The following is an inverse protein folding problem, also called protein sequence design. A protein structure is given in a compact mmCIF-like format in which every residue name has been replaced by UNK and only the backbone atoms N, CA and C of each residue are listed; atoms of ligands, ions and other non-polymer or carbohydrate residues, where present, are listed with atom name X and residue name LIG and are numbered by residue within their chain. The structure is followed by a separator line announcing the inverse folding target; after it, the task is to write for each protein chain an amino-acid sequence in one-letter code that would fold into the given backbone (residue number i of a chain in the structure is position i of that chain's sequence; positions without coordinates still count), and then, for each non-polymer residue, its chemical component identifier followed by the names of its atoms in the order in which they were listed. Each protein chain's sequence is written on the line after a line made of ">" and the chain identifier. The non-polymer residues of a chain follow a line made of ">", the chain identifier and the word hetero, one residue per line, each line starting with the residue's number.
data_IF_920486495557
#
_entry.id   IF_920486495557
#
_cell.length_a   1.000
_cell.length_b   1.000
_cell.length_c   1.000
_cell.angle_alpha   90.00
_cell.angle_beta   90.00
_cell.angle_gamma   90.00
#
_symmetry.space_group_name_H-M   'P 1'
#
loop_
_entity.id
_entity.type
_entity.pdbx_description
1 polymer ?
#
# COMPACT_ATOMS: atom_id res chain seq x y z
N UNK A 1 20.68 -8.78 -15.65
CA UNK A 1 19.30 -8.58 -16.07
C UNK A 1 18.75 -7.35 -16.87
N UNK A 2 17.94 -7.41 -17.90
CA UNK A 2 17.53 -6.52 -18.89
C UNK A 2 16.95 -5.43 -18.17
N UNK A 3 17.16 -4.18 -18.33
CA UNK A 3 16.95 -2.73 -17.53
C UNK A 3 15.20 -2.70 -18.51
N UNK A 4 14.31 -1.92 -17.81
CA UNK A 4 13.10 -2.30 -18.01
C UNK A 4 13.25 -1.14 -19.24
N UNK A 5 14.02 0.30 -18.94
CA UNK A 5 13.93 1.25 -20.43
C UNK A 5 14.43 0.98 -21.48
N UNK A 6 14.90 -0.17 -21.69
CA UNK A 6 15.29 -0.75 -22.85
C UNK A 6 14.39 -2.07 -23.36
N UNK A 7 14.05 -2.20 -23.11
CA UNK A 7 12.46 -3.28 -22.98
C UNK A 7 11.52 -2.77 -24.18
N UNK A 8 11.34 -3.32 -25.27
CA UNK A 8 10.14 -2.67 -26.27
C UNK A 8 8.77 -3.03 -25.45
N UNK A 9 7.65 -2.01 -26.04
CA UNK A 9 6.50 -2.34 -25.39
C UNK A 9 5.85 -3.66 -25.32
N UNK A 10 6.27 -4.32 -26.62
CA UNK A 10 5.38 -5.72 -26.82
C UNK A 10 6.07 -6.98 -26.34
N UNK A 11 7.32 -6.22 -25.43
CA UNK A 11 7.93 -7.25 -24.10
C UNK A 11 7.66 -7.08 -22.80
N UNK A 12 6.78 -6.02 -22.36
CA UNK A 12 6.85 -5.75 -21.21
C UNK A 12 6.02 -6.88 -20.29
N UNK A 13 4.71 -7.94 -20.97
CA UNK A 13 4.85 -8.66 -20.22
C UNK A 13 5.45 -9.80 -19.67
N UNK A 14 6.06 -10.04 -20.53
CA UNK A 14 6.97 -11.06 -20.56
C UNK A 14 8.14 -10.83 -19.68
N UNK A 15 8.58 -9.05 -19.59
CA UNK A 15 9.69 -8.57 -18.44
C UNK A 15 8.88 -8.66 -17.29
N UNK A 16 7.68 -8.69 -17.03
CA UNK A 16 6.76 -8.76 -15.62
C UNK A 16 6.83 -10.10 -15.83
N UNK A 17 6.58 -11.21 -15.97
CA UNK A 17 6.63 -12.64 -15.94
C UNK A 17 7.99 -12.87 -15.44
N UNK A 18 8.97 -12.59 -15.85
CA UNK A 18 9.99 -13.57 -15.79
C UNK A 18 11.22 -12.44 -14.44
N UNK A 19 10.79 -10.82 -14.35
CA UNK A 19 11.51 -9.94 -13.46
C UNK A 19 10.86 -9.64 -12.38
N UNK A 20 9.43 -9.73 -12.60
CA UNK A 20 8.99 -8.82 -11.44
C UNK A 20 7.99 -9.93 -10.17
N UNK A 21 7.29 -10.64 -11.39
CA UNK A 21 6.21 -11.69 -10.12
C UNK A 21 7.32 -12.64 -9.06
N UNK A 22 6.88 -12.68 -8.19
CA UNK A 22 7.79 -13.28 -6.81
C UNK A 22 7.63 -14.82 -7.20
N UNK A 23 8.88 -15.80 -7.00
CA UNK A 23 8.60 -16.84 -7.06
C UNK A 23 7.23 -17.72 -6.35
N UNK A 24 7.01 -18.80 -6.84
CA UNK A 24 6.36 -19.49 -6.28
C UNK A 24 6.17 -20.24 -5.35
N UNK A 25 7.21 -20.89 -5.04
CA UNK A 25 7.26 -21.53 -4.23
C UNK A 25 7.67 -20.78 -2.46
N UNK A 26 8.49 -19.76 -2.77
CA UNK A 26 9.21 -18.43 -1.64
C UNK A 26 8.02 -17.89 -1.34
N UNK A 27 6.95 -17.93 -2.31
CA UNK A 27 5.85 -16.93 -1.70
C UNK A 27 4.76 -17.98 -1.15
N UNK A 28 4.96 -19.45 -1.14
CA UNK A 28 4.26 -20.45 -0.22
C UNK A 28 4.94 -20.34 1.14
N UNK A 29 6.05 -20.44 1.03
CA UNK A 29 7.05 -20.39 2.48
C UNK A 29 6.68 -19.09 3.16
N UNK A 30 6.73 -18.43 2.12
CA UNK A 30 6.52 -17.26 3.32
C UNK A 30 4.90 -16.89 4.04
N UNK A 31 3.74 -17.25 2.93
CA UNK A 31 2.53 -17.30 3.61
C UNK A 31 2.41 -19.04 4.97
N UNK A 32 3.32 -19.65 4.77
CA UNK A 32 3.63 -20.49 6.38
C UNK A 32 3.84 -20.01 7.16
N UNK A 33 5.05 -19.40 6.84
CA UNK A 33 5.70 -18.82 7.88
C UNK A 33 4.49 -17.32 8.62
N UNK A 34 4.05 -16.98 7.87
CA UNK A 34 3.23 -15.42 8.28
C UNK A 34 2.13 -16.87 9.42
N UNK A 35 1.52 -17.54 8.77
CA UNK A 35 0.25 -17.80 9.30
C UNK A 35 0.65 -18.58 10.78
N UNK A 36 2.51 -19.65 10.73
CA UNK A 36 3.42 -19.82 12.23
C UNK A 36 2.61 -18.66 13.10
N UNK A 37 3.76 -17.45 12.51
CA UNK A 37 3.48 -15.77 13.81
C UNK A 37 2.70 -15.60 13.78
N UNK A 38 1.90 -15.76 12.92
CA UNK A 38 0.10 -15.14 13.18
C UNK A 38 -0.83 -15.80 14.32
N UNK A 39 -0.20 -16.94 14.47
CA UNK A 39 -0.99 -17.86 15.22
C UNK A 39 -0.12 -17.98 16.11
N UNK A 40 0.87 -17.94 16.66
CA UNK A 40 1.78 -17.55 17.54
C UNK A 40 1.54 -15.69 18.86
N UNK A 41 1.50 -15.12 17.65
CA UNK A 41 0.82 -13.26 18.22
C UNK A 41 -0.59 -13.63 19.01
N UNK A 42 -1.33 -14.05 17.98
CA UNK A 42 -2.37 -13.89 18.79
C UNK A 42 -2.42 -15.06 19.99
N UNK A 43 -1.71 -15.83 20.18
CA UNK A 43 -2.22 -17.04 21.65
C UNK A 43 -1.12 -16.66 22.64
N UNK A 44 -0.10 -16.53 22.29
CA UNK A 44 0.95 -15.64 23.48
C UNK A 44 1.16 -14.07 23.81
N UNK A 45 0.78 -13.80 22.89
CA UNK A 45 0.45 -11.77 23.03
C UNK A 45 0.20 -11.42 23.82
N UNK A 46 1.06 -10.68 25.08
CA UNK A 46 0.12 -10.32 25.70
C UNK A 46 -0.64 -11.22 26.82
N UNK A 47 -0.42 -12.47 27.18
CA UNK A 47 -0.53 -13.30 28.08
C UNK A 47 -0.32 -12.70 29.43
N UNK A 48 -0.96 -12.41 30.17
CA UNK A 48 -0.53 -12.33 31.92
C UNK A 48 -0.48 -10.49 32.07
N UNK A 49 -0.78 -10.39 30.98
CA UNK A 49 -0.77 -8.85 30.91
C UNK A 49 -1.95 -7.92 32.03
N UNK A 50 -1.43 -6.67 32.34
CA UNK A 50 -2.28 -6.38 33.72
C UNK A 50 -3.08 -5.81 33.01
N UNK A 51 -3.16 -5.39 31.73
CA UNK A 51 -4.34 -5.03 30.88
C UNK A 51 -5.07 -5.99 29.97
N UNK A 52 -6.60 -5.63 29.33
CA UNK A 52 -6.49 -6.91 29.15
C UNK A 52 -6.53 -6.78 27.60
N UNK A 53 -5.87 -6.45 27.24
CA UNK A 53 -5.11 -6.30 25.62
C UNK A 53 -4.85 -7.43 25.30
N UNK A 54 -5.21 -7.61 23.74
CA UNK A 54 -4.92 -8.99 23.17
C UNK A 54 -5.13 -8.70 21.39
N UNK A 55 -3.97 -9.59 21.20
CA UNK A 55 -4.04 -9.89 19.93
C UNK A 55 -5.21 -9.69 18.92
N UNK A 56 -6.65 -9.24 18.35
CA UNK A 56 -7.48 -10.18 18.14
C UNK A 56 -7.58 -10.82 16.66
N UNK A 57 -6.29 -9.72 15.49
CA UNK A 57 -6.21 -10.20 14.72
C UNK A 57 -4.64 -9.81 14.03
N UNK A 58 -4.21 -10.94 12.95
CA UNK A 58 -2.92 -10.54 12.51
C UNK A 58 -3.33 -10.36 10.71
N UNK A 59 -3.22 -9.08 10.20
CA UNK A 59 -3.09 -8.81 8.55
C UNK A 59 -1.69 -8.53 7.90
N UNK A 60 -1.75 -9.55 7.35
CA UNK A 60 -0.74 -9.31 6.02
C UNK A 60 -1.42 -8.26 5.12
N UNK A 61 -0.70 -6.78 5.30
CA UNK A 61 -0.51 -5.77 4.69
C UNK A 61 0.31 -5.32 3.77
N UNK A 62 0.46 -4.26 3.10
CA UNK A 62 1.31 -3.59 2.17
C UNK A 62 1.04 -4.68 0.88
N UNK A 63 2.43 -4.62 -0.08
CA UNK A 63 2.46 -5.48 -1.37
C UNK A 63 1.66 -6.49 -1.45
N UNK A 64 2.83 -7.46 -0.56
CA UNK A 64 2.31 -8.81 -0.04
C UNK A 64 0.44 -9.47 0.24
N UNK A 65 -0.19 -8.30 0.86
CA UNK A 65 -1.54 -8.19 1.22
C UNK A 65 -2.18 -8.23 -0.04
N UNK A 66 -1.93 -6.78 -0.58
CA UNK A 66 -2.29 -6.67 -1.69
C UNK A 66 -2.13 -7.64 -3.03
N UNK A 67 -1.48 -8.25 -3.28
CA UNK A 67 -0.99 -9.33 -4.29
C UNK A 67 -0.33 -8.59 -5.56
N UNK A 68 0.63 -7.09 -4.88
CA UNK A 68 1.46 -6.46 -5.87
C UNK A 68 3.09 -6.08 -5.85
N UNK A 69 3.26 -7.85 -5.06
CA UNK A 69 4.60 -7.84 -4.51
C UNK A 69 5.35 -8.23 -5.53
N UNK A 70 6.87 -7.73 -5.74
CA UNK A 70 8.01 -7.33 -6.82
C UNK A 70 9.06 -8.40 -5.81
N UNK A 71 9.12 -9.54 -7.13
CA UNK A 71 10.46 -10.43 -7.21
C UNK A 71 11.82 -9.43 -6.49
N UNK A 72 12.14 -10.11 -5.12
CA UNK A 72 13.75 -9.93 -4.53
C UNK A 72 13.87 -8.29 -4.07
N UNK A 73 12.62 -7.68 -4.37
CA UNK A 73 12.30 -6.31 -3.30
C UNK A 73 11.26 -6.05 -2.81
N UNK A 74 11.32 -6.93 -1.84
CA UNK A 74 9.35 -7.00 -1.60
C UNK A 74 9.42 -6.00 0.12
N UNK A 75 9.10 -5.18 0.56
CA UNK A 75 8.28 -4.41 1.48
C UNK A 75 7.07 -5.06 1.89
N UNK A 76 6.81 -5.78 2.70
CA UNK A 76 5.07 -5.89 3.47
C UNK A 76 5.06 -5.30 4.89
N UNK A 77 3.66 -5.36 5.03
CA UNK A 77 3.26 -5.13 6.59
C UNK A 77 2.64 -6.34 7.19
N UNK A 78 3.01 -6.23 8.43
CA UNK A 78 2.54 -7.09 9.03
C UNK A 78 1.51 -6.38 10.36
N UNK A 79 0.47 -6.23 10.30
CA UNK A 79 -0.29 -5.55 10.97
C UNK A 79 -0.71 -6.26 12.02
N UNK A 80 -0.69 -5.59 13.43
CA UNK A 80 -1.21 -6.67 14.44
C UNK A 80 -2.31 -5.83 15.11
N UNK A 81 -3.38 -6.13 14.78
CA UNK A 81 -4.14 -5.59 15.46
C UNK A 81 -4.65 -5.96 16.45
N UNK A 82 -4.88 -5.02 17.75
CA UNK A 82 -4.95 -5.11 19.20
C UNK A 82 -6.70 -4.59 19.96
N UNK A 83 -6.97 -5.28 20.40
CA UNK A 83 -8.52 -5.60 21.00
C UNK A 83 -8.70 -4.92 22.06
N UNK A 84 -9.66 -3.72 22.84
CA UNK A 84 -9.88 -3.06 23.84
C UNK A 84 -8.89 -2.31 23.73
N UNK A 85 -8.32 -1.35 22.89
CA UNK A 85 -7.93 -0.42 22.86
C UNK A 85 -9.45 0.97 22.92
N UNK A 86 -9.51 1.95 23.57
CA UNK A 86 -10.20 2.83 23.70
C UNK A 86 -10.76 3.84 22.37
N UNK A 87 -9.43 4.38 22.30
CA UNK A 87 -9.55 5.14 21.10
C UNK A 87 -8.57 4.83 20.07
N UNK A 88 -8.44 5.80 18.98
CA UNK A 88 -7.35 5.72 17.71
C UNK A 88 -5.96 6.70 18.49
N UNK A 89 -6.01 7.38 19.48
CA UNK A 89 -5.13 8.04 20.24
C UNK A 89 -4.78 7.21 21.04
N UNK A 90 -5.40 6.08 22.22
CA UNK A 90 -4.37 4.82 22.63
C UNK A 90 -2.91 4.21 22.02
N UNK A 91 -3.30 4.25 20.56
CA UNK A 91 -2.47 3.49 20.06
C UNK A 91 -1.32 3.96 19.96
N UNK A 92 -1.11 5.15 19.62
CA UNK A 92 0.08 6.07 19.39
C UNK A 92 0.85 6.63 20.81
N UNK A 93 -0.18 6.43 21.73
CA UNK A 93 0.78 6.47 23.17
C UNK A 93 1.57 5.07 23.81
N UNK A 94 0.64 3.93 23.48
CA UNK A 94 1.23 2.67 23.72
C UNK A 94 2.10 1.79 22.47
N UNK A 95 2.19 2.76 21.44
CA UNK A 95 2.89 1.91 20.28
C UNK A 95 4.29 1.39 20.69
N UNK A 96 4.94 2.26 22.04
CA UNK A 96 6.38 2.00 21.57
C UNK A 96 6.20 0.11 22.53
N UNK A 97 5.07 0.32 23.93
CA UNK A 97 5.13 -0.80 24.61
C UNK A 97 4.68 -1.91 23.84
N UNK A 98 3.64 -1.72 22.81
CA UNK A 98 3.57 -3.09 21.93
C UNK A 98 4.36 -3.21 20.30
N UNK A 99 5.38 -2.76 20.71
CA UNK A 99 5.84 -2.57 19.79
C UNK A 99 7.37 -4.12 20.69
N UNK A 100 7.65 -3.70 22.07
CA UNK A 100 8.36 -4.16 22.84
C UNK A 100 7.91 -5.94 22.63
N UNK A 101 6.94 -5.89 23.11
CA UNK A 101 6.05 -6.77 23.87
C UNK A 101 6.04 -7.37 22.47
N UNK A 102 5.50 -7.46 21.41
CA UNK A 102 5.66 -8.61 20.08
C UNK A 102 6.63 -8.33 19.69
N UNK A 103 7.71 -7.96 19.81
CA UNK A 103 9.01 -8.46 19.29
C UNK A 103 9.45 -9.49 20.08
N UNK A 104 9.10 -9.52 21.70
CA UNK A 104 10.03 -10.33 22.60
C UNK A 104 9.09 -12.20 22.51
N UNK A 105 7.84 -11.71 21.61
CA UNK A 105 7.31 -12.66 21.05
C UNK A 105 7.68 -13.04 19.84
N UNK A 106 7.90 -12.42 18.85
CA UNK A 106 8.48 -12.84 17.69
C UNK A 106 9.70 -13.49 18.13
N UNK A 107 10.61 -13.19 19.15
CA UNK A 107 11.92 -13.62 19.08
C UNK A 107 11.67 -14.81 19.84
N UNK A 108 10.52 -15.31 20.91
CA UNK A 108 10.05 -16.26 21.36
C UNK A 108 9.80 -17.31 20.63
N UNK A 109 8.57 -16.98 19.19
CA UNK A 109 8.51 -17.36 18.40
C UNK A 109 9.42 -17.82 17.50
N UNK A 110 10.72 -17.24 16.98
CA UNK A 110 11.94 -17.76 16.30
C UNK A 110 12.27 -18.92 17.00
N UNK A 111 13.03 -18.52 18.40
CA UNK A 111 13.46 -19.88 18.80
C UNK A 111 12.55 -21.07 19.07
N UNK A 112 11.28 -20.99 19.23
CA UNK A 112 10.46 -22.46 19.80
C UNK A 112 9.77 -23.09 18.27
N UNK A 113 9.60 -22.38 17.28
CA UNK A 113 8.52 -23.18 16.43
C UNK A 113 10.25 -23.19 15.39
N UNK A 114 9.41 -24.34 13.86
CA UNK A 114 10.35 -24.71 12.85
C UNK A 114 9.68 -23.94 11.68
N UNK A 115 10.85 -23.21 10.65
CA UNK A 115 10.80 -22.22 9.70
C UNK A 115 11.09 -23.29 8.23
N UNK A 116 10.04 -23.31 7.40
CA UNK A 116 11.06 -23.48 6.07
C UNK A 116 12.09 -22.53 5.32
N UNK A 117 11.67 -21.17 5.55
CA UNK A 117 12.75 -19.85 5.43
C UNK A 117 13.08 -19.42 7.13
N UNK A 118 14.31 -18.86 6.52
CA UNK A 118 15.17 -18.11 7.65
C UNK A 118 14.65 -16.96 7.79
N UNK A 119 14.17 -16.66 9.88
CA UNK A 119 13.61 -16.09 10.30
C UNK A 119 14.34 -15.07 10.82
N UNK A 120 14.81 -13.62 10.53
CA UNK A 120 15.32 -12.90 11.88
C UNK A 120 14.30 -11.35 11.94
N UNK A 121 14.28 -11.29 13.70
CA UNK A 121 14.08 -10.25 13.84
C UNK A 121 14.73 -9.80 14.00
N UNK A 122 14.56 -8.24 13.25
CA UNK A 122 15.66 -6.99 13.62
C UNK A 122 15.85 -6.32 15.13
N UNK A 123 16.87 -5.58 15.73
CA UNK A 123 16.86 -5.30 16.61
C UNK A 123 16.45 -4.04 16.68
N UNK A 124 15.93 -3.62 18.27
CA UNK A 124 15.43 -2.50 18.22
C UNK A 124 16.23 -1.46 18.84
N UNK A 125 16.50 -0.34 18.48
CA UNK A 125 18.08 0.37 18.64
C UNK A 125 17.40 2.02 19.42
N UNK A 126 16.27 2.02 19.96
CA UNK A 126 14.94 2.91 20.66
C UNK A 126 14.81 2.07 21.87
N UNK A 127 14.60 2.96 22.71
CA UNK A 127 13.17 2.84 24.19
C UNK A 127 11.81 2.44 24.01
N UNK A 128 11.51 4.00 22.96
CA UNK A 128 10.40 4.40 22.34
C UNK A 128 9.98 3.87 20.81
N UNK A 129 10.31 2.52 20.47
CA UNK A 129 10.56 2.21 18.69
C UNK A 129 8.95 2.78 18.32
N UNK A 130 9.11 3.27 16.75
CA UNK A 130 8.41 3.75 16.21
C UNK A 130 7.70 2.82 15.01
N UNK A 131 8.96 1.91 15.15
CA UNK A 131 9.22 0.53 13.86
C UNK A 131 9.37 -0.50 14.81
N UNK A 132 9.10 -1.85 14.14
CA UNK A 132 10.23 -3.03 14.05
C UNK A 132 10.05 -3.94 13.00
N UNK A 133 10.81 -4.54 12.62
CA UNK A 133 10.60 -4.95 11.19
C UNK A 133 11.01 -6.58 11.74
N UNK A 134 10.97 -7.51 10.91
CA UNK A 134 11.38 -8.94 10.19
C UNK A 134 12.06 -9.45 9.26
N UNK A 135 12.75 -10.09 8.84
CA UNK A 135 13.70 -10.68 7.63
C UNK A 135 12.65 -12.14 7.62
N UNK A 136 12.24 -12.44 6.96
CA UNK A 136 12.12 -14.10 5.95
C UNK A 136 13.04 -14.28 4.93
N UNK A 137 14.22 -15.14 4.64
CA UNK A 137 14.36 -14.81 3.62
C UNK A 137 14.86 -16.69 3.16
N UNK A 138 14.79 -16.71 1.58
CA UNK A 138 15.02 -18.39 1.00
C UNK A 138 16.12 -19.09 1.11
N UNK A 139 16.74 -20.15 2.02
CA UNK A 139 18.20 -20.57 1.79
C UNK A 139 18.44 -20.61 0.87
N UNK A 140 17.84 -21.13 -0.02
CA UNK A 140 18.09 -21.58 -2.15
C UNK A 140 18.17 -20.50 -2.50
N UNK A 141 17.22 -19.82 -2.86
CA UNK A 141 16.96 -18.43 -3.83
C UNK A 141 17.67 -17.49 -3.69
N UNK A 142 17.96 -17.32 -2.22
CA UNK A 142 18.77 -16.05 -2.26
C UNK A 142 17.85 -14.98 -1.98
N UNK A 143 16.34 -14.83 -2.31
CA UNK A 143 15.54 -13.84 -1.81
C UNK A 143 14.86 -13.80 -0.37
N UNK A 144 14.71 -12.49 -0.04
CA UNK A 144 13.96 -11.91 1.15
C UNK A 144 13.36 -11.14 0.65
N UNK A 145 12.20 -10.96 2.06
CA UNK A 145 11.20 -10.51 2.66
C UNK A 145 11.12 -9.57 3.79
N UNK A 146 11.45 -8.31 4.09
CA UNK A 146 11.30 -7.73 5.14
C UNK A 146 9.91 -7.37 5.19
N UNK A 147 9.58 -7.28 6.87
CA UNK A 147 8.38 -6.73 7.06
C UNK A 147 7.98 -5.86 8.24
N UNK A 148 7.14 -5.03 7.90
CA UNK A 148 7.27 -3.93 8.75
C UNK A 148 5.85 -4.53 9.78
N UNK A 149 6.24 -4.46 11.16
CA UNK A 149 4.98 -4.66 12.05
C UNK A 149 4.84 -3.85 12.74
N UNK A 150 3.58 -3.44 12.59
CA UNK A 150 2.75 -2.24 13.00
C UNK A 150 1.50 -2.64 13.54
N UNK A 151 1.35 -1.99 15.38
CA UNK A 151 0.20 -2.46 16.05
C UNK A 151 -1.03 -1.23 15.54
N UNK A 152 -2.00 -2.05 15.79
CA UNK A 152 -3.13 -0.94 15.00
C UNK A 152 -4.00 -1.18 15.92
N UNK A 153 -5.13 -0.47 16.17
CA UNK A 153 -6.41 -0.59 16.99
C UNK A 153 -7.27 -1.12 15.86
N UNK A 154 -8.30 -2.14 16.38
CA UNK A 154 -9.01 -2.90 16.32
C UNK A 154 -10.35 -2.30 15.80
N UNK A 155 -10.55 -1.17 15.13
CA UNK A 155 -11.67 0.03 15.44
C UNK A 155 -12.71 -1.09 13.91
N UNK A 156 -12.38 -2.15 13.11
CA UNK A 156 -13.29 -2.62 12.37
C UNK A 156 -13.80 -3.54 12.99
N UNK A 157 -13.56 -4.59 13.83
CA UNK A 157 -13.36 -5.90 14.39
C UNK A 157 -13.87 -6.83 13.77
N UNK A 158 -14.78 -7.34 13.48
CA UNK A 158 -14.52 -8.84 12.85
C UNK A 158 -15.61 -8.15 11.21
N UNK A 159 -14.63 -7.52 10.19
CA UNK A 159 -15.61 -6.96 9.10
C UNK A 159 -14.89 -8.18 8.05
N UNK A 160 -16.05 -8.75 7.57
CA UNK A 160 -16.55 -9.49 6.78
C UNK A 160 -16.63 -8.77 5.58
N UNK A 161 -16.34 -9.45 4.36
CA UNK A 161 -15.41 -8.90 2.97
C UNK A 161 -16.96 -8.15 2.45
N UNK A 162 -16.91 -7.30 1.71
CA UNK A 162 -17.83 -6.82 0.70
C UNK A 162 -18.87 -5.77 1.59
N UNK A 163 -18.98 -5.74 3.05
CA UNK A 163 -20.17 -4.43 3.51
C UNK A 163 -19.20 -3.18 3.81
N UNK A 164 -20.09 -1.62 3.54
CA UNK A 164 -19.20 -1.01 3.89
C UNK A 164 -18.97 -0.72 5.62
N UNK A 165 -17.88 -0.10 6.61
CA UNK A 165 -17.67 -0.37 7.69
C UNK A 165 -18.72 0.74 8.30
N UNK A 166 -19.52 0.70 9.19
CA UNK A 166 -20.53 1.63 9.58
C UNK A 166 -19.70 3.13 9.84
N UNK A 167 -20.52 4.08 9.44
CA UNK A 167 -20.32 5.57 9.37
C UNK A 167 -19.47 6.18 10.44
N UNK A 168 -20.47 5.78 11.65
CA UNK A 168 -19.73 5.88 13.49
C UNK A 168 -18.06 5.82 13.07
N UNK A 169 -17.72 4.82 12.56
CA UNK A 169 -16.14 4.42 12.24
C UNK A 169 -15.54 6.00 12.02
N UNK A 170 -15.62 6.54 10.90
CA UNK A 170 -15.07 6.87 10.28
C UNK A 170 -15.61 8.64 11.03
N UNK A 171 -16.76 8.72 11.59
CA UNK A 171 -17.17 9.53 12.52
C UNK A 171 -16.26 10.08 13.45
N UNK A 172 -15.65 8.97 13.96
CA UNK A 172 -15.00 8.94 14.91
C UNK A 172 -13.67 9.25 14.94
N UNK A 173 -13.02 8.78 13.90
CA UNK A 173 -11.70 9.11 12.56
C UNK A 173 -11.60 10.11 12.88
N UNK A 174 -12.37 10.74 12.00
CA UNK A 174 -12.42 12.21 11.75
C UNK A 174 -12.30 13.41 12.76
N UNK A 175 -13.16 13.45 14.11
CA UNK A 175 -13.14 14.01 15.15
C UNK A 175 -11.85 13.56 15.94
N UNK A 176 -11.38 12.91 15.66
CA UNK A 176 -10.06 12.50 16.74
C UNK A 176 -8.67 13.60 15.57
N UNK A 177 -8.69 13.12 14.22
CA UNK A 177 -7.90 13.46 13.37
C UNK A 177 -7.87 15.27 13.49
N UNK A 178 -8.58 15.71 13.21
CA UNK A 178 -9.25 17.31 13.30
C UNK A 178 -9.10 17.78 15.06
N UNK A 179 -9.09 17.42 15.78
CA UNK A 179 -8.83 17.75 17.06
C UNK A 179 -7.20 17.78 17.68
N UNK A 180 -6.29 16.78 16.62
CA UNK A 180 -5.02 16.63 16.61
C UNK A 180 -4.28 17.26 15.43
N UNK A 181 -4.61 17.01 14.15
CA UNK A 181 -4.51 17.26 12.97
C UNK A 181 -3.21 16.19 12.63
N UNK A 182 -3.85 15.07 13.04
CA UNK A 182 -3.25 13.64 12.61
C UNK A 182 -3.96 13.14 11.31
N UNK A 183 -4.47 14.20 10.03
CA UNK A 183 -4.35 13.19 9.04
C UNK A 183 -3.94 12.19 8.17
N UNK A 184 -4.58 11.19 8.11
CA UNK A 184 -4.08 10.22 7.34
C UNK A 184 -3.08 8.92 9.00
N UNK A 185 -3.15 9.34 9.73
CA UNK A 185 -1.94 8.44 10.88
C UNK A 185 -2.38 7.32 11.30
N UNK A 186 -3.39 7.40 11.31
CA UNK A 186 -4.45 6.08 11.43
C UNK A 186 -4.87 5.26 10.53
N UNK A 187 -4.32 5.10 9.21
CA UNK A 187 -4.68 4.18 7.88
C UNK A 187 -4.22 2.81 8.03
N UNK A 188 -3.33 2.54 9.08
CA UNK A 188 -2.83 0.95 9.79
C UNK A 188 -4.44 0.65 10.13
N UNK A 189 -5.39 0.89 11.02
CA UNK A 189 -6.27 0.69 11.28
C UNK A 189 -7.24 0.41 10.52
N UNK A 190 -6.90 0.68 8.80
CA UNK A 190 -7.98 0.02 7.82
C UNK A 190 -7.28 -0.81 7.34
N UNK A 191 -5.89 -0.97 6.81
CA UNK A 191 -5.18 -1.97 5.97
C UNK A 191 -5.70 -3.43 5.66
N UNK A 192 -6.80 -3.60 5.98
CA UNK A 192 -8.04 -4.93 5.63
C UNK A 192 -8.45 -4.12 4.29
N UNK A 193 -9.25 -2.80 5.02
CA UNK A 193 -10.18 -2.22 3.63
C UNK A 193 -9.34 -2.53 1.85
N UNK A 194 -7.55 -1.42 2.46
CA UNK A 194 -6.70 -1.39 1.21
C UNK A 194 -6.44 -2.52 0.97
N UNK A 195 -6.42 -3.34 1.75
CA UNK A 195 -5.98 -4.85 1.01
C UNK A 195 -6.99 -5.52 -0.09
N UNK A 196 -8.27 -5.32 0.67
CA UNK A 196 -9.27 -5.73 0.19
C UNK A 196 -9.63 -4.56 -1.34
N UNK A 197 -9.25 -3.27 -1.50
CA UNK A 197 -9.77 -2.53 -2.65
C UNK A 197 -8.30 -2.97 -3.96
N UNK A 198 -7.67 -3.45 -3.57
CA UNK A 198 -6.20 -4.33 -4.60
C UNK A 198 -6.31 -5.71 -4.94
N UNK A 199 -6.36 -6.26 -3.92
CA UNK A 199 -6.87 -8.14 -3.63
C UNK A 199 -7.93 -7.92 -4.73
N UNK A 200 -8.89 -7.38 -5.21
CA UNK A 200 -10.06 -7.79 -5.90
C UNK A 200 -10.02 -7.45 -7.45
N UNK A 201 -8.82 -7.03 -7.39
CA UNK A 201 -8.22 -6.49 -9.39
C UNK A 201 -8.28 -7.73 -9.96
N UNK A 202 -8.26 -7.34 -11.03
CA UNK A 202 -7.90 -8.29 -12.43
C UNK A 202 -6.47 -8.83 -12.11
N UNK A 203 -6.11 -9.92 -12.44
CA UNK A 203 -4.38 -10.28 -12.92
C UNK A 203 -3.60 -9.21 -13.68
N UNK A 204 -4.25 -9.10 -14.91
CA UNK A 204 -3.46 -8.21 -15.62
C UNK A 204 -3.62 -6.17 -14.70
N UNK A 205 -3.85 -5.98 -14.04
CA UNK A 205 -4.29 -5.00 -13.31
C UNK A 205 -3.02 -5.08 -12.29
N UNK A 206 -3.03 -6.31 -11.52
CA UNK A 206 -1.98 -6.52 -10.65
C UNK A 206 -0.46 -6.27 -11.23
N UNK A 207 -0.07 -7.08 -12.37
CA UNK A 207 0.78 -6.89 -13.27
C UNK A 207 1.32 -5.27 -13.97
N UNK A 208 0.57 -4.76 -13.92
CA UNK A 208 0.24 -3.00 -14.28
C UNK A 208 1.17 -2.21 -12.88
N UNK A 209 -0.19 -2.74 -11.38
CA UNK A 209 0.67 -2.25 -10.54
C UNK A 209 1.78 -2.58 -10.23
N UNK A 210 2.83 -3.71 -10.89
CA UNK A 210 3.90 -4.36 -10.12
C UNK A 210 5.36 -3.62 -11.79
N UNK A 211 4.55 -3.71 -12.86
CA UNK A 211 5.24 -2.33 -14.03
C UNK A 211 5.38 -0.89 -13.22
N UNK A 212 4.57 -0.38 -13.12
CA UNK A 212 4.33 1.13 -12.00
C UNK A 212 5.59 1.02 -10.71
N UNK A 213 5.61 0.21 -9.99
CA UNK A 213 6.36 0.29 -8.68
C UNK A 213 7.52 -0.15 -9.54
N UNK A 214 7.74 -1.27 -9.97
CA UNK A 214 9.09 -0.89 -10.58
C UNK A 214 10.07 0.09 -10.97
N UNK A 215 8.92 0.69 -12.07
CA UNK A 215 9.66 1.99 -12.19
C UNK A 215 9.89 3.24 -11.31
N UNK A 216 8.61 3.08 -10.64
CA UNK A 216 8.99 3.89 -9.50
C UNK A 216 10.31 4.03 -8.11
N UNK A 217 10.65 2.40 -7.90
CA UNK A 217 11.99 2.35 -7.88
C UNK A 217 13.01 2.54 -8.25
N UNK A 218 12.91 2.36 -9.76
CA UNK A 218 14.31 2.60 -10.86
C UNK A 218 14.20 4.34 -10.57
N UNK A 219 13.22 5.29 -10.22
CA UNK A 219 13.07 6.39 -10.43
C UNK A 219 13.32 7.00 -8.59
N UNK A 220 13.46 6.21 -7.42
CA UNK A 220 13.45 5.71 -6.38
C UNK A 220 15.15 5.96 -6.31
N UNK A 221 15.80 4.82 -6.94
CA UNK A 221 17.43 5.07 -7.14
C UNK A 221 17.92 6.46 -7.91
N UNK A 222 17.40 6.78 -8.79
CA UNK A 222 18.01 7.94 -9.23
C UNK A 222 17.93 8.92 -8.75
N UNK A 223 16.78 9.91 -8.34
CA UNK A 223 16.25 10.45 -7.78
C UNK A 223 16.48 10.69 -6.42
N UNK A 224 16.93 9.52 -5.17
CA UNK A 224 16.43 9.74 -3.71
C UNK A 224 15.37 10.20 -3.31
N UNK A 225 15.09 10.82 -2.25
CA UNK A 225 14.56 11.54 -1.46
C UNK A 225 13.99 12.77 -1.81
N UNK A 226 13.17 13.94 -1.87
CA UNK A 226 11.40 13.07 -1.65
C UNK A 226 11.11 12.62 -2.54
N UNK A 227 9.44 12.17 -2.79
CA UNK A 227 9.25 11.66 -3.84
C UNK A 227 7.88 10.92 -3.22
N UNK A 228 6.56 11.19 -4.23
CA UNK A 228 5.65 10.89 -3.35
C UNK A 228 5.02 9.19 -3.00
N UNK A 229 4.38 9.07 -2.09
CA UNK A 229 4.12 8.11 -1.11
C UNK A 229 3.83 6.63 -2.81
N UNK A 230 4.76 5.46 -2.67
CA UNK A 230 4.43 4.40 -3.61
C UNK A 230 2.86 4.21 -3.66
N UNK A 231 2.20 3.93 -2.67
CA UNK A 231 1.02 3.89 -2.65
C UNK A 231 0.17 4.74 -3.16
N UNK A 232 0.73 5.98 -3.69
CA UNK A 232 0.03 6.83 -4.56
C UNK A 232 -0.24 6.20 -6.12
N UNK A 233 0.77 5.37 -6.57
CA UNK A 233 1.23 4.96 -7.72
C UNK A 233 0.31 4.14 -8.07
N UNK A 234 0.24 2.93 -6.82
CA UNK A 234 -0.57 2.04 -6.82
C UNK A 234 -2.18 2.41 -7.04
N UNK A 235 -2.83 3.36 -6.16
CA UNK A 235 -4.23 4.03 -6.79
C UNK A 235 -4.39 4.94 -7.90
N UNK A 236 -3.09 5.41 -8.38
CA UNK A 236 -3.81 6.24 -9.73
C UNK A 236 -3.46 4.73 -10.63
N UNK A 237 -2.55 4.09 -10.78
CA UNK A 237 -3.14 3.00 -11.66
C UNK A 237 -4.23 2.17 -11.93
N UNK A 238 -5.03 1.67 -10.31
CA UNK A 238 -5.97 1.54 -10.21
C UNK A 238 -7.24 2.57 -10.95
N UNK A 239 -7.45 4.02 -10.76
CA UNK A 239 -7.86 4.90 -11.23
C UNK A 239 -8.27 5.32 -12.52
N UNK A 240 -6.04 4.80 -13.66
CA UNK A 240 -6.18 4.83 -14.84
C UNK A 240 -6.95 3.87 -15.55
N UNK A 241 -6.69 2.59 -14.85
CA UNK A 241 -7.83 1.51 -15.16
C UNK A 241 -9.10 1.40 -15.17
N UNK A 242 -9.48 1.97 -14.42
CA UNK A 242 -11.29 1.93 -14.09
C UNK A 242 -11.62 3.08 -14.98
N UNK A 243 -10.92 4.18 -15.07
CA UNK A 243 -11.51 5.40 -15.93
C UNK A 243 -11.36 5.04 -17.54
N UNK A 244 -10.28 4.39 -17.99
CA UNK A 244 -9.93 4.01 -18.78
C UNK A 244 -10.02 2.81 -19.73
N UNK A 245 -10.13 1.85 -19.38
CA UNK A 245 -10.56 0.49 -20.20
C UNK A 245 -11.33 -0.26 -19.16
N UNK A 246 -10.88 -0.50 -18.22
CA UNK A 246 -12.15 -1.08 -17.32
C UNK A 246 -12.30 -3.16 -17.35
N UNK A 247 -11.52 -3.26 -18.82
CA UNK A 247 -11.57 -4.57 -19.47
C UNK A 247 -10.59 -5.29 -18.37
N UNK A 248 -10.37 -6.89 -18.14
CA UNK A 248 -9.95 -7.58 -17.86
C UNK A 248 -8.52 -8.10 -18.23
N UNK A 249 -8.44 -7.64 -19.65
CA UNK A 249 -6.86 -8.00 -20.38
C UNK A 249 -6.70 -6.57 -21.10
N UNK A 250 -5.85 -6.24 -21.50
CA UNK A 250 -5.60 -4.59 -21.97
C UNK A 250 -3.76 -4.47 -22.25
N UNK A 251 -3.30 -4.05 -23.39
CA UNK A 251 -1.89 -3.67 -23.64
C UNK A 251 -1.32 -2.87 -22.67
N UNK A 252 -0.67 -3.86 -21.95
CA UNK A 252 0.59 -3.36 -20.57
C UNK A 252 0.73 -1.93 -21.03
N UNK A 253 1.90 -1.37 -22.40
CA UNK A 253 1.92 -0.48 -22.52
C UNK A 253 1.37 1.02 -22.53
N UNK A 254 -0.16 0.44 -23.34
CA UNK A 254 -0.80 1.39 -23.09
C UNK A 254 -1.54 1.89 -21.65
N UNK A 255 -1.30 1.32 -20.74
CA UNK A 255 -1.84 1.25 -19.34
C UNK A 255 -0.60 1.94 -18.53
N UNK A 256 0.33 1.66 -19.19
CA UNK A 256 1.90 2.10 -18.03
C UNK A 256 2.31 3.48 -19.15
N UNK A 257 1.66 4.01 -20.16
CA UNK A 257 1.74 5.04 -21.24
C UNK A 257 0.57 6.14 -20.23
N UNK A 258 -0.22 5.32 -19.86
CA UNK A 258 -1.48 6.21 -19.31
C UNK A 258 -1.24 6.49 -18.02
N UNK A 259 -0.64 5.54 -17.09
CA UNK A 259 0.09 6.40 -15.60
C UNK A 259 0.83 7.17 -15.49
N UNK A 260 1.76 6.96 -16.89
CA UNK A 260 2.61 8.33 -16.62
C UNK A 260 2.20 9.55 -16.97
N UNK A 261 1.28 9.48 -18.03
CA UNK A 261 0.44 10.75 -18.35
C UNK A 261 -0.36 11.28 -16.87
N UNK A 262 -0.77 10.50 -16.43
CA UNK A 262 -1.65 11.17 -15.23
C UNK A 262 -0.17 11.85 -14.45
N UNK A 263 0.98 11.41 -14.14
CA UNK A 263 1.30 12.02 -13.23
C UNK A 263 2.28 13.03 -14.36
N UNK A 264 1.84 13.15 -14.89
CA UNK A 264 2.57 14.51 -15.68
C UNK A 264 1.75 15.69 -15.56
N UNK A 265 0.41 15.01 -15.14
CA UNK A 265 -1.05 15.77 -15.20
C UNK A 265 -1.06 15.84 -13.69
N UNK A 266 -0.39 15.90 -12.62
CA UNK A 266 -0.34 15.77 -11.10
C UNK A 266 -1.35 17.29 -10.72
N UNK A 267 -0.64 17.97 -11.32
CA UNK A 267 -1.44 19.21 -10.99
C UNK A 267 -2.75 19.52 -10.93
N UNK A 268 -3.88 18.05 -12.06
CA UNK A 268 -4.95 18.52 -11.81
C UNK A 268 -5.67 17.23 -11.35
N UNK A 269 -5.13 16.48 -10.73
CA UNK A 269 -5.37 15.28 -9.77
C UNK A 269 -6.35 15.22 -9.14
N UNK A 270 -7.58 15.35 -8.96
CA UNK A 270 -8.34 14.98 -7.90
C UNK A 270 -9.19 13.40 -7.70
N UNK A 271 -8.97 12.64 -7.06
CA UNK A 271 -9.16 11.45 -7.39
C UNK A 271 -9.65 10.59 -5.55
N UNK A 272 -10.62 10.49 -5.99
CA UNK A 272 -11.53 9.45 -4.98
C UNK A 272 -12.26 8.34 -5.05
N UNK A 273 -12.80 7.39 -3.92
CA UNK A 273 -14.00 6.04 -3.93
C UNK A 273 -14.82 6.54 -3.03
N UNK A 274 -15.49 5.74 -3.74
CA UNK A 274 -17.28 5.60 -2.43
C UNK A 274 -17.18 4.22 -1.56
N UNK A 275 -16.19 3.26 -1.93
CA UNK A 275 -16.24 1.80 -1.80
C UNK A 275 -16.47 1.95 -0.66
N UNK A 276 -15.63 2.16 0.45
CA UNK A 276 -15.82 1.93 2.04
C UNK A 276 -16.43 3.07 2.87
N UNK A 277 -16.12 4.48 2.29
CA UNK A 277 -17.46 5.61 2.71
C UNK A 277 -17.98 6.61 1.60
N UNK A 278 -18.74 7.57 1.81
CA UNK A 278 -19.45 8.00 0.76
C UNK A 278 -19.63 8.97 1.57
N UNK A 279 -20.51 9.72 0.83
CA UNK A 279 -21.46 11.40 0.77
C UNK A 279 -22.87 11.52 1.69
N UNK A 280 -23.30 10.79 2.22
CA UNK A 280 -25.18 10.16 2.31
C UNK A 280 -24.94 10.59 4.12
N UNK A 281 -23.47 10.49 5.04
CA UNK A 281 -23.55 11.08 5.99
C UNK A 281 -23.19 12.63 6.00
N UNK A 282 -23.52 13.16 6.93
CA UNK A 282 -23.47 14.76 6.70
C UNK A 282 -22.28 15.08 7.21
N UNK A 283 -21.64 14.95 8.27
CA UNK A 283 -20.46 14.96 9.00
C UNK A 283 -18.98 14.59 7.93
N UNK A 284 -19.65 13.13 7.16
CA UNK A 284 -18.42 12.49 6.82
C UNK A 284 -18.46 13.75 5.20
N UNK A 285 -19.68 13.60 4.63
CA UNK A 285 -19.85 14.96 3.41
C UNK A 285 -18.98 15.49 3.44
N UNK A 286 -19.29 16.85 4.29
CA UNK A 286 -18.29 18.44 4.77
C UNK A 286 -16.82 17.96 4.97
N UNK A 287 -16.45 16.49 5.51
CA UNK A 287 -15.64 16.56 5.33
C UNK A 287 -14.83 16.15 4.07
N UNK A 288 -15.23 15.22 3.67
CA UNK A 288 -14.75 14.84 1.90
C UNK A 288 -14.95 15.81 1.00
N UNK A 289 -15.61 16.84 1.58
CA UNK A 289 -15.35 18.13 0.73
C UNK A 289 -14.60 18.74 0.50
N UNK A 290 -13.95 19.23 2.15
CA UNK A 290 -12.75 19.76 2.71
C UNK A 290 -11.49 19.12 1.81
N UNK A 291 -11.13 18.07 1.69
CA UNK A 291 -10.34 17.09 1.08
C UNK A 291 -10.07 17.14 0.16
N UNK A 292 -11.87 17.10 -1.07
CA UNK A 292 -11.75 17.60 -2.49
C UNK A 292 -11.15 18.96 -2.49
N UNK A 293 -11.18 20.00 -1.89
CA UNK A 293 -11.01 21.12 -2.14
C UNK A 293 -9.69 21.41 -1.79
N UNK A 294 -8.77 20.37 -1.51
CA UNK A 294 -7.10 20.84 -1.35
C UNK A 294 -6.84 21.01 -2.41
N UNK A 295 -5.49 21.41 -2.39
CA UNK A 295 -4.60 21.76 -3.14
C UNK A 295 -4.41 20.06 -3.95
N UNK A 296 -4.38 20.38 -5.04
CA UNK A 296 -3.80 19.15 -6.28
C UNK A 296 -2.18 18.71 -5.78
N UNK A 297 -1.82 17.30 -6.10
CA UNK A 297 -2.27 16.34 -6.57
C UNK A 297 -3.85 16.07 -4.72
N UNK A 298 -4.52 15.42 -5.54
CA UNK A 298 -5.79 14.95 -3.90
C UNK A 298 -6.03 13.73 -4.47
N UNK A 299 -4.65 12.55 -3.86
CA UNK A 299 -5.76 11.00 -4.13
C UNK A 299 -6.21 10.77 -2.72
N UNK A 300 -7.22 10.27 -2.50
CA UNK A 300 -7.65 10.37 -1.05
C UNK A 300 -7.61 8.53 -1.14
N UNK A 301 -7.15 7.90 -0.01
CA UNK A 301 -7.21 6.67 0.23
C UNK A 301 -8.85 6.02 0.32
N UNK A 302 -8.86 4.87 -0.49
CA UNK A 302 -10.55 4.56 -0.22
C UNK A 302 -10.56 3.57 0.87
N UNK A 303 -9.37 3.86 1.90
CA UNK A 303 -9.92 3.06 3.02
C UNK A 303 -9.74 4.07 4.31
N UNK A 304 -9.75 5.17 4.02
CA UNK A 304 -9.17 6.31 4.90
C UNK A 304 -9.54 7.47 4.46
N UNK A 305 -10.67 8.10 4.66
CA UNK A 305 -11.12 9.29 4.48
C UNK A 305 -10.66 10.79 4.67
N UNK A 306 -9.25 10.66 5.83
CA UNK A 306 -8.51 11.29 5.87
C UNK A 306 -7.14 11.88 5.09
N UNK A 307 -6.98 10.60 4.96
CA UNK A 307 -5.84 10.29 4.13
C UNK A 307 -6.01 10.66 2.49
N UNK A 308 -5.15 12.05 2.42
CA UNK A 308 -4.59 12.18 0.81
C UNK A 308 -3.50 12.05 0.95
N UNK A 309 -3.50 10.61 0.09
CA UNK A 309 -1.72 9.90 -0.10
C UNK A 309 -1.10 10.42 -0.91
N UNK A 310 -1.67 11.56 -1.57
CA UNK A 310 -0.32 12.51 -2.63
C UNK A 310 -0.10 13.71 -1.92
N UNK A 311 -1.22 14.35 -1.33
CA UNK A 311 -0.95 15.73 -0.86
C UNK A 311 -0.30 16.28 -0.10
N UNK A 312 1.67 15.59 0.43
CA UNK A 312 2.32 15.76 1.21
C UNK A 312 3.53 16.38 0.98
N UNK A 313 3.35 16.32 -0.42
CA UNK A 313 4.55 16.69 -1.04
C UNK A 313 4.66 16.87 -2.83
N UNK A 314 4.23 18.26 -3.08
CA UNK A 314 4.04 18.97 -4.14
C UNK A 314 5.64 18.68 -5.44
N UNK A 315 6.28 18.73 -4.78
CA UNK A 315 7.81 18.64 -4.89
C UNK A 315 8.19 17.40 -5.45
N UNK A 316 7.89 16.12 -4.34
CA UNK A 316 8.39 14.83 -4.99
C UNK A 316 7.60 14.75 -6.32
N UNK A 317 6.17 15.30 -6.44
CA UNK A 317 5.53 15.15 -7.49
C UNK A 317 5.89 15.40 -8.52
N UNK A 318 6.98 16.92 -8.28
CA UNK A 318 7.01 17.10 -10.09
C UNK A 318 8.08 16.79 -10.74
N UNK A 319 9.17 16.05 -9.35
CA UNK A 319 10.99 15.51 -9.75
C UNK A 319 10.38 14.04 -10.30
N UNK A 320 9.00 13.43 -9.84
CA UNK A 320 8.69 11.80 -10.67
C UNK A 320 7.82 12.46 -11.93
N UNK A 321 7.34 13.47 -12.11
CA UNK A 321 7.01 14.17 -13.32
C UNK A 321 8.20 14.35 -14.49
N UNK A 322 8.98 14.78 -14.16
CA UNK A 322 10.62 15.23 -14.89
C UNK A 322 10.60 13.74 -15.57
N UNK A 323 10.61 12.64 -14.45
CA UNK A 323 11.32 11.42 -14.88
C UNK A 323 10.50 10.87 -15.75
N UNK A 324 8.72 10.60 -15.31
CA UNK A 324 7.94 10.24 -16.10
C UNK A 324 7.84 10.87 -17.93
N UNK A 325 8.49 12.64 -18.04
CA UNK A 325 8.84 13.13 -19.29
C UNK A 325 9.97 12.31 -20.30
N UNK A 326 10.85 11.55 -19.37
CA UNK A 326 11.91 11.51 -19.72
C UNK A 326 11.45 10.07 -20.43
N UNK A 327 10.90 9.16 -19.42
CA UNK A 327 10.68 7.85 -19.76
C UNK A 327 9.52 7.22 -20.64
N UNK A 328 8.67 8.78 -21.07
CA UNK A 328 7.99 7.93 -22.12
C UNK A 328 8.49 8.12 -23.51
N UNK A 329 9.78 8.52 -23.63
CA UNK A 329 10.95 8.53 -24.95
C UNK A 329 11.41 7.16 -24.96
N UNK A 330 11.63 6.09 -24.19
CA UNK A 330 11.94 4.88 -24.18
C UNK A 330 11.33 3.85 -24.70
N UNK A 331 11.46 2.65 -25.28
CA UNK A 331 11.08 1.78 -26.30
C UNK A 331 9.81 1.03 -25.70
N UNK A 332 9.67 1.24 -24.03
CA UNK A 332 8.53 0.95 -23.34
C UNK A 332 7.51 1.22 -23.96
N UNK A 333 7.63 2.39 -24.74
CA UNK A 333 6.01 3.25 -25.25
C UNK A 333 6.43 3.66 -26.70
N UNK A 334 6.97 2.96 -27.37
CA UNK A 334 7.22 3.07 -28.99
C UNK A 334 6.65 0.79 -29.34
N UNK A 335 5.75 1.44 -30.35
CA UNK A 335 5.77 0.02 -31.53
C UNK A 335 6.39 -0.18 -31.94
N UNK A 336 6.29 -1.27 -32.75
CA UNK A 336 8.10 -2.13 -33.60
C UNK A 336 8.43 -0.74 -34.61
N UNK A 337 7.06 0.23 -35.56
CA UNK A 337 7.50 1.46 -36.65
C UNK A 337 8.00 2.82 -35.60
N UNK A 338 8.31 2.61 -34.20
CA UNK A 338 8.82 3.89 -33.79
C UNK A 338 7.53 4.57 -33.00
N UNK A 339 6.11 4.23 -33.29
CA UNK A 339 5.05 5.36 -33.13
C UNK A 339 4.70 5.14 -31.61
N UNK A 340 3.63 5.93 -31.12
CA UNK A 340 3.68 5.94 -29.84
C UNK A 340 2.69 4.53 -29.48
N UNK A 341 2.53 4.09 -28.53
CA UNK A 341 1.84 3.05 -28.70
C UNK A 341 0.55 3.46 -27.95
N UNK A 342 0.17 4.75 -27.41
CA UNK A 342 -1.02 4.93 -26.92
C UNK A 342 -1.73 5.45 -25.64
N UNK A 343 -2.22 6.05 -25.02
CA UNK A 343 -2.67 6.15 -23.81
C UNK A 343 -4.22 5.51 -23.77
N UNK A 344 -4.66 5.54 -22.83
CA UNK A 344 -6.48 5.01 -22.22
C UNK A 344 -6.87 6.69 -22.27
N UNK A 345 -8.25 6.65 -22.98
CA UNK A 345 -8.97 8.39 -22.45
C UNK A 345 -9.23 8.76 -21.03
N UNK A 346 -8.30 8.93 -20.31
CA UNK A 346 -9.24 9.49 -18.50
C UNK A 346 -9.42 10.73 -18.66
N UNK A 347 -10.77 10.76 -18.55
CA UNK A 347 -11.12 11.68 -17.79
C UNK A 347 -10.54 12.82 -16.38
N UNK A 348 -9.81 13.71 -16.75
CA UNK A 348 -8.99 14.61 -15.05
C UNK A 348 -10.06 15.12 -15.23
N UNK A 349 -11.07 15.46 -14.53
CA UNK A 349 -12.30 16.27 -13.92
C UNK A 349 -11.09 17.67 -13.64
N UNK A 350 -11.42 18.20 -14.26
CA UNK A 350 -11.09 20.32 -13.54
C UNK A 350 -12.09 20.46 -12.24
N UNK A 351 -11.17 20.72 -11.54
CA UNK A 351 -11.38 21.09 -10.11
C UNK A 351 -13.14 22.01 -9.80
N UNK A 352 -13.07 22.66 -11.39
CA UNK A 352 -14.51 23.30 -11.20
C UNK A 352 -15.87 22.95 -11.24
N UNK A 353 -15.48 21.31 -11.50
CA UNK A 353 -16.32 20.50 -11.55
C UNK A 353 -17.06 19.75 -10.72
N UNK A 354 -16.51 19.96 -9.32
CA UNK A 354 -17.24 19.04 -8.44
C UNK A 354 -17.81 20.18 -7.08
N UNK A 355 -18.08 21.29 -7.45
CA UNK A 355 -18.93 22.17 -6.56
C UNK A 355 -20.63 21.98 -6.78
#
# INVERSE_FOLDING_TARGET
>A
MPELKDTPAKDLDRFIENYLLPDTQFRRQVKEAIHIISTFLKERCFQGAAHPVRVSKVVKGGSSGKGTTLRGRSDADLVVFLNNLKSFQEQLEKRGQFIWEIKRQLEACQREETFEVYFEVQSLQWEKPRALSFVLKSPQLGEGVEFDVLPAFDVLGQWTNNHRPNPEVYIKLIQECENRGTEGEFSTCFTELQRDFLRQRPTKVKSLIRLVKHWYQKCKQKLGKPLPPQYALELLTVYAWERGNHQTEFITAQGFQTVLKLVLNYQQLCIHWTKYYNFETPIIKQYLMRQLAKPRPVILDPADPTGNVAGRDTYGWQRLAQEARVWLSYPCFKKWDGSPVGSWDVLVKPASSLM
#
